data_IF_884925383988
#
_entry.id   IF_884925383988
#
_cell.length_a   1.000
_cell.length_b   1.000
_cell.length_c   1.000
_cell.angle_alpha   90.00
_cell.angle_beta   90.00
_cell.angle_gamma   90.00
#
_symmetry.space_group_name_H-M   'P 1'
#
loop_
_entity.id
_entity.type
_entity.pdbx_description
1 polymer ?
#
# COMPACT_ATOMS: atom_id res chain seq x y z
N UNK A 1 -25.03 7.49 8.26
CA UNK A 1 -24.58 6.83 6.80
C UNK A 1 -23.71 6.29 6.19
N UNK A 2 -23.68 5.53 5.54
CA UNK A 2 -22.09 4.54 5.74
C UNK A 2 -21.69 5.39 3.74
N UNK A 3 -20.53 5.93 3.98
CA UNK A 3 -19.59 5.92 2.95
C UNK A 3 -19.88 5.60 1.91
N UNK A 4 -20.23 5.23 0.67
CA UNK A 4 -20.34 4.80 -0.49
C UNK A 4 -18.94 4.97 -1.46
N UNK A 5 -18.08 6.05 -1.19
CA UNK A 5 -17.03 5.94 -2.07
C UNK A 5 -16.57 7.47 -1.72
N UNK A 6 -15.34 7.64 -2.09
CA UNK A 6 -14.63 8.95 -1.39
C UNK A 6 -13.32 8.87 -2.48
N UNK A 7 -12.79 10.32 -2.28
CA UNK A 7 -11.54 10.97 -3.06
C UNK A 7 -10.56 11.19 -1.80
N UNK A 8 -9.35 10.50 -1.99
CA UNK A 8 -8.12 10.61 -1.72
C UNK A 8 -6.79 11.26 -2.55
N UNK A 9 -5.64 11.56 -1.73
CA UNK A 9 -4.66 11.50 -2.73
C UNK A 9 -3.75 11.01 -2.10
N UNK A 10 -2.96 10.28 -2.81
CA UNK A 10 -1.47 9.71 -1.97
C UNK A 10 -0.35 9.90 -2.86
N UNK A 11 0.97 11.06 -2.44
CA UNK A 11 1.88 11.82 -3.16
C UNK A 11 1.53 12.40 -4.43
N UNK A 12 0.51 13.42 -4.52
CA UNK A 12 -0.25 14.26 -5.41
C UNK A 12 -0.97 13.01 -6.30
N UNK A 13 -1.21 11.75 -5.93
CA UNK A 13 -1.88 11.31 -6.98
C UNK A 13 -3.36 10.82 -6.66
N UNK A 14 -4.58 11.02 -7.39
CA UNK A 14 -5.42 11.26 -6.63
C UNK A 14 -6.38 9.48 -6.98
N UNK A 15 -6.92 9.09 -5.86
CA UNK A 15 -7.49 7.99 -5.54
C UNK A 15 -9.01 7.67 -5.61
N UNK A 16 -9.66 6.90 -6.00
CA UNK A 16 -11.17 6.77 -5.66
C UNK A 16 -11.29 5.56 -4.73
N UNK A 17 -11.92 5.19 -3.66
CA UNK A 17 -11.98 3.96 -3.16
C UNK A 17 -13.87 4.07 -3.11
N UNK A 18 -14.14 2.76 -2.79
CA UNK A 18 -15.42 2.32 -3.32
C UNK A 18 -15.82 1.18 -2.39
N UNK A 19 -16.47 1.28 -1.77
CA UNK A 19 -17.09 0.74 -0.97
C UNK A 19 -17.95 -0.71 -1.28
N UNK A 20 -17.45 -1.52 -2.23
CA UNK A 20 -17.95 -2.34 -3.24
C UNK A 20 -18.64 -3.56 -2.94
N UNK A 21 -18.53 -4.05 -1.76
CA UNK A 21 -18.56 -5.51 -1.20
C UNK A 21 -17.70 -6.91 -1.16
N UNK A 22 -17.83 -7.71 -1.09
CA UNK A 22 -16.64 -8.84 -0.77
C UNK A 22 -16.45 -8.81 -2.16
N UNK A 23 -17.19 -8.51 -3.00
CA UNK A 23 -16.76 -9.44 -4.43
C UNK A 23 -15.95 -9.86 -5.45
N UNK A 24 -14.81 -8.75 -5.33
CA UNK A 24 -13.60 -8.27 -6.12
C UNK A 24 -12.49 -8.24 -4.76
N UNK A 25 -11.52 -9.03 -5.04
CA UNK A 25 -10.11 -9.03 -4.35
C UNK A 25 -9.25 -8.71 -4.94
N UNK A 26 -8.00 -7.86 -4.10
CA UNK A 26 -7.03 -7.35 -5.07
C UNK A 26 -5.67 -8.39 -4.86
N UNK A 27 -4.94 -8.06 -5.93
CA UNK A 27 -4.01 -9.44 -6.11
C UNK A 27 -2.84 -8.15 -6.56
N UNK A 28 -1.75 -8.56 -7.21
CA UNK A 28 -0.41 -7.93 -7.22
C UNK A 28 -0.38 -7.96 -8.41
N UNK A 29 -1.19 -7.74 -9.21
CA UNK A 29 -1.46 -7.17 -10.77
C UNK A 29 -1.55 -5.47 -10.56
N UNK A 30 -2.14 -4.97 -9.30
CA UNK A 30 -2.05 -3.64 -9.33
C UNK A 30 -1.29 -3.34 -7.88
N UNK A 31 -0.29 -2.57 -7.49
CA UNK A 31 0.53 -2.17 -6.46
C UNK A 31 0.88 -0.70 -6.93
N UNK A 32 1.24 -0.54 -5.51
CA UNK A 32 1.68 1.23 -5.39
C UNK A 32 3.23 0.55 -5.09
N UNK A 33 4.44 1.55 -5.40
CA UNK A 33 5.31 1.46 -5.50
C UNK A 33 5.72 2.91 -4.84
N UNK A 34 6.77 2.44 -3.48
CA UNK A 34 7.16 3.77 -2.63
C UNK A 34 8.91 3.64 -2.45
N UNK A 35 8.83 4.37 -3.32
CA UNK A 35 10.71 4.71 -3.39
C UNK A 35 11.32 5.39 -2.35
N UNK A 36 12.08 4.78 -1.50
CA UNK A 36 12.42 5.62 -0.10
C UNK A 36 13.71 5.84 0.00
N UNK A 37 14.55 7.20 0.34
CA UNK A 37 15.88 7.49 0.20
C UNK A 37 17.07 7.25 1.93
N UNK A 38 15.87 6.92 2.29
CA UNK A 38 16.46 6.30 3.51
C UNK A 38 16.19 5.10 4.62
N UNK A 39 16.89 4.42 4.85
CA UNK A 39 16.47 3.12 6.06
C UNK A 39 15.02 3.62 6.73
N UNK A 40 15.68 4.72 7.59
CA UNK A 40 13.89 5.33 8.36
C UNK A 40 12.71 4.82 7.67
N UNK A 41 12.66 5.72 6.38
CA UNK A 41 11.54 5.65 5.79
C UNK A 41 11.03 4.21 4.76
N UNK A 42 11.91 3.29 4.98
CA UNK A 42 12.07 2.02 4.55
C UNK A 42 11.09 1.53 5.82
N UNK A 43 11.25 1.34 6.57
CA UNK A 43 11.33 0.76 8.14
C UNK A 43 10.26 1.97 8.50
N UNK A 44 9.68 2.82 8.27
CA UNK A 44 8.20 3.22 8.46
C UNK A 44 7.06 2.98 7.50
N UNK A 45 7.50 3.08 6.45
CA UNK A 45 6.40 2.22 5.57
C UNK A 45 6.27 1.11 5.49
N UNK A 46 7.22 0.07 6.04
CA UNK A 46 6.72 -1.34 6.39
C UNK A 46 6.55 -1.70 7.16
N UNK A 47 6.94 -1.24 8.34
CA UNK A 47 6.07 -1.23 9.74
C UNK A 47 4.55 -0.70 9.34
N UNK A 48 4.14 0.31 9.21
CA UNK A 48 3.01 0.49 9.08
C UNK A 48 2.12 0.11 8.17
N UNK A 49 2.51 -0.37 6.94
CA UNK A 49 1.65 -1.10 6.11
C UNK A 49 1.00 -2.46 6.71
N UNK A 50 2.32 -3.11 7.09
CA UNK A 50 2.06 -4.43 7.47
C UNK A 50 1.41 -4.19 8.84
N UNK A 51 1.20 -3.46 9.78
CA UNK A 51 0.45 -3.07 10.84
C UNK A 51 -1.15 -3.91 10.48
N UNK A 52 -1.11 -4.73 10.35
CA UNK A 52 -2.53 -5.78 10.61
C UNK A 52 -2.63 -6.20 8.91
N UNK A 53 -1.71 -6.10 8.75
CA UNK A 53 -1.27 -6.71 7.06
C UNK A 53 -0.11 -8.09 6.83
N UNK A 54 0.26 -8.08 5.57
CA UNK A 54 1.15 -9.38 5.73
C UNK A 54 2.61 -9.04 5.11
N UNK A 55 3.53 -9.40 5.67
CA UNK A 55 5.08 -8.72 4.49
C UNK A 55 5.35 -9.54 3.62
N UNK A 56 5.34 -9.56 2.66
CA UNK A 56 6.02 -10.28 1.34
C UNK A 56 7.56 -10.48 1.05
N UNK A 57 7.87 -10.77 0.08
CA UNK A 57 9.49 -10.83 -0.80
C UNK A 57 9.97 -9.97 -1.30
N UNK A 58 11.33 -9.61 -1.29
CA UNK A 58 11.85 -8.72 -2.57
C UNK A 58 10.68 -6.86 -2.31
N UNK A 59 10.78 -6.67 -1.39
CA UNK A 59 10.00 -5.37 -1.07
C UNK A 59 8.65 -5.43 -0.97
N UNK A 60 7.99 -6.34 -1.27
CA UNK A 60 6.70 -6.72 -1.07
C UNK A 60 6.12 -6.88 -0.20
N UNK A 61 4.69 -5.93 0.07
CA UNK A 61 3.79 -6.67 1.16
C UNK A 61 2.44 -5.93 0.28
N UNK A 62 1.36 -6.67 1.28
CA UNK A 62 0.04 -6.08 1.71
C UNK A 62 -0.32 -5.48 2.37
N UNK A 63 -1.35 -4.68 2.90
CA UNK A 63 -1.46 -3.36 3.77
C UNK A 63 -3.04 -4.49 4.34
N UNK A 64 -3.32 -3.93 5.59
CA UNK A 64 -4.67 -4.54 5.87
C UNK A 64 -6.16 -4.91 5.47
N UNK A 65 -6.02 -4.20 4.10
CA UNK A 65 -6.97 -4.20 2.98
C UNK A 65 -6.92 -5.21 2.05
N UNK A 66 -5.35 -5.73 1.98
CA UNK A 66 -5.05 -6.38 1.03
C UNK A 66 -4.10 -5.81 -0.22
N UNK A 67 -4.55 -4.26 -0.34
CA UNK A 67 -3.62 -3.82 -1.40
C UNK A 67 -2.38 -3.92 -1.21
N UNK A 68 -1.48 -4.34 -2.52
CA UNK A 68 -0.29 -4.61 -2.57
C UNK A 68 0.43 -3.21 -2.37
N UNK A 69 1.79 -3.31 -2.25
CA UNK A 69 2.94 -2.62 -1.96
C UNK A 69 4.10 -2.59 -2.14
N UNK A 70 4.96 -1.79 -2.39
CA UNK A 70 6.58 -2.43 -2.86
C UNK A 70 6.97 -1.31 -2.54
N UNK A 71 8.26 -1.36 -1.20
CA UNK A 71 8.80 -0.58 -0.07
C UNK A 71 10.30 -0.64 -1.14
N UNK A 72 10.47 0.57 -2.04
CA UNK A 72 11.78 0.30 -2.41
C UNK A 72 12.78 1.31 -2.18
N UNK A 73 14.11 0.80 -1.58
CA UNK A 73 15.13 1.85 -1.23
C UNK A 73 15.83 1.86 -2.71
N UNK A 74 15.98 3.32 -2.87
CA UNK A 74 16.63 4.03 -3.82
C UNK A 74 18.26 3.23 -3.92
N UNK A 75 18.93 2.75 -2.98
CA UNK A 75 20.17 2.55 -2.63
C UNK A 75 20.08 0.66 -1.86
N UNK A 76 20.29 -0.19 -2.47
CA UNK A 76 20.37 -1.13 -1.70
C UNK A 76 21.70 -1.60 -0.65
N UNK A 77 22.11 -1.70 0.54
CA UNK A 77 22.91 -1.40 0.92
C UNK A 77 24.38 -2.16 0.38
#
# INVERSE_FOLDING_TARGET
>A
GKVLMTTFELDGVPFQALNGGPYFKFNEAMSQSIDCKTQEEVDYFWEKLTEGGEPGQCSWLKDKFGVSWQVVPEQLP
#
